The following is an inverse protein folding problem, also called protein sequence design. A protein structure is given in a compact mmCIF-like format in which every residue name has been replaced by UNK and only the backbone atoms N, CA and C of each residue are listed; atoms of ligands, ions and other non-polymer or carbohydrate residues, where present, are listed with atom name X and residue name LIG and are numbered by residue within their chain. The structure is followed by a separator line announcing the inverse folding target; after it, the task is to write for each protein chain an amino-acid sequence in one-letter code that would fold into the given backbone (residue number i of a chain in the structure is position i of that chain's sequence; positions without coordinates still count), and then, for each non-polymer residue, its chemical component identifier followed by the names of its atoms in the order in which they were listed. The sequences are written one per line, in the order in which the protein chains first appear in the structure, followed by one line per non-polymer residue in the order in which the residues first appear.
data_IF_708534263414
#
_entry.id   IF_708534263414
#
_cell.length_a   1.000
_cell.length_b   1.000
_cell.length_c   1.000
_cell.angle_alpha   90.00
_cell.angle_beta   90.00
_cell.angle_gamma   90.00
#
_symmetry.space_group_name_H-M   'P 1'
#
loop_
_entity.id
_entity.type
_entity.pdbx_description
1 polymer ?
#
# COMPACT_ATOMS: atom_id res chain seq x y z
N UNK A 1 13.95 19.16 -24.25
CA UNK A 1 14.87 17.71 -24.11
C UNK A 1 13.93 17.17 -22.86
N UNK A 2 13.43 15.53 -23.80
CA UNK A 2 12.96 15.03 -22.52
C UNK A 2 13.64 14.29 -21.47
N UNK A 3 13.75 13.95 -20.66
CA UNK A 3 14.67 13.70 -19.44
C UNK A 3 14.99 11.89 -20.06
N UNK A 4 15.83 11.73 -19.94
CA UNK A 4 16.38 10.04 -20.08
C UNK A 4 15.60 9.12 -19.38
N UNK A 5 15.36 8.21 -19.01
CA UNK A 5 14.81 6.96 -18.79
C UNK A 5 15.63 6.44 -17.77
N UNK A 6 16.45 6.95 -17.71
CA UNK A 6 17.18 6.70 -16.07
C UNK A 6 17.26 7.90 -15.26
N UNK A 7 17.37 9.23 -15.85
CA UNK A 7 16.40 10.41 -14.82
C UNK A 7 15.19 10.63 -14.17
N UNK A 8 14.74 9.36 -15.08
CA UNK A 8 13.04 9.17 -14.55
C UNK A 8 13.03 8.36 -13.15
N UNK A 9 13.79 7.52 -13.87
CA UNK A 9 14.12 6.21 -13.05
C UNK A 9 14.39 6.41 -11.69
N UNK A 10 15.47 7.22 -11.75
CA UNK A 10 16.15 8.46 -10.32
C UNK A 10 15.69 8.91 -9.35
N UNK A 11 14.67 9.90 -10.25
CA UNK A 11 13.77 10.77 -9.83
C UNK A 11 12.06 10.22 -9.13
N UNK A 12 12.22 9.08 -9.57
CA UNK A 12 10.86 8.19 -8.96
C UNK A 12 11.38 7.73 -7.70
N UNK A 13 12.69 6.88 -8.01
CA UNK A 13 13.07 6.55 -6.62
C UNK A 13 13.30 7.61 -5.30
N UNK A 14 14.26 8.81 -5.87
CA UNK A 14 14.31 9.63 -4.74
C UNK A 14 12.64 9.65 -4.17
N UNK A 15 11.82 10.13 -5.13
CA UNK A 15 10.40 10.68 -4.37
C UNK A 15 9.74 9.32 -3.42
N UNK A 16 10.11 8.31 -3.97
CA UNK A 16 9.89 7.07 -3.23
C UNK A 16 10.31 7.10 -1.34
N UNK A 17 11.84 7.34 -1.76
CA UNK A 17 12.58 7.15 -0.32
C UNK A 17 12.23 9.01 0.41
N UNK A 18 11.92 9.67 0.02
CA UNK A 18 11.41 10.98 0.41
C UNK A 18 9.94 10.55 1.27
N UNK A 19 9.08 10.02 0.50
CA UNK A 19 7.60 9.75 1.23
C UNK A 19 7.59 8.71 2.57
N UNK A 20 8.45 7.47 2.04
CA UNK A 20 8.98 6.93 2.85
C UNK A 20 9.42 7.66 4.08
N UNK A 21 10.55 8.31 4.26
CA UNK A 21 11.05 8.89 5.25
C UNK A 21 9.65 9.55 6.03
N UNK A 22 9.11 10.04 5.35
CA UNK A 22 7.17 10.92 6.21
C UNK A 22 6.01 9.55 6.80
N UNK A 23 6.52 8.56 6.19
CA UNK A 23 5.82 7.76 6.76
C UNK A 23 6.49 6.82 8.03
N UNK A 24 8.02 6.75 7.68
CA UNK A 24 8.84 6.22 8.85
C UNK A 24 8.37 6.97 10.67
N UNK A 25 8.33 8.40 10.26
CA UNK A 25 8.44 9.51 11.11
C UNK A 25 6.98 9.30 11.85
N UNK A 26 6.05 8.93 11.02
CA UNK A 26 4.36 8.09 11.49
C UNK A 26 4.68 6.94 12.11
N UNK A 27 5.43 6.09 12.23
CA UNK A 27 5.23 4.48 12.05
C UNK A 27 4.23 4.09 12.80
N UNK A 28 4.20 4.55 14.37
CA UNK A 28 3.60 4.34 15.33
C UNK A 28 1.85 4.66 15.18
N UNK A 29 1.64 5.53 13.98
CA UNK A 29 0.33 6.22 13.80
C UNK A 29 -0.18 5.26 12.85
N UNK A 30 0.88 5.22 11.98
CA UNK A 30 0.20 4.19 10.60
C UNK A 30 0.24 3.01 11.05
N UNK A 31 1.06 2.37 12.19
CA UNK A 31 0.08 0.75 12.49
C UNK A 31 -0.95 0.85 13.36
N UNK A 32 -1.25 2.00 14.00
CA UNK A 32 -2.51 2.32 15.03
C UNK A 32 -3.76 2.27 13.76
N UNK A 33 -3.57 3.17 12.85
CA UNK A 33 -4.30 3.32 12.20
C UNK A 33 -5.34 3.23 10.49
N UNK A 34 -3.81 2.63 9.91
CA UNK A 34 -3.82 1.91 8.60
C UNK A 34 -5.10 0.99 8.84
N UNK A 35 -5.83 0.37 8.30
CA UNK A 35 -7.36 -0.63 8.09
C UNK A 35 -6.48 -1.67 7.34
N UNK A 36 -6.76 -2.60 8.20
CA UNK A 36 -5.83 -4.31 7.91
C UNK A 36 -6.94 -4.62 6.68
N UNK A 37 -6.78 -6.11 6.63
CA UNK A 37 -7.25 -6.57 5.58
C UNK A 37 -7.94 -7.50 5.55
N UNK A 38 -8.87 -7.43 5.10
CA UNK A 38 -10.35 -8.89 5.54
C UNK A 38 -9.17 -10.47 5.18
N UNK A 39 -9.95 -11.44 5.76
CA UNK A 39 -9.51 -12.08 6.10
C UNK A 39 -9.67 -13.76 4.43
N UNK A 40 -10.59 -12.99 3.99
CA UNK A 40 -10.46 -13.62 2.39
C UNK A 40 -9.45 -13.65 1.59
N UNK A 41 -8.72 -12.20 1.58
CA UNK A 41 -7.80 -11.21 1.44
C UNK A 41 -6.19 -12.55 1.21
N UNK A 42 -6.03 -12.56 2.75
CA UNK A 42 -4.93 -13.22 3.12
C UNK A 42 -5.20 -14.94 2.94
N UNK A 43 -6.20 -15.29 3.20
CA UNK A 43 -6.40 -16.54 2.69
C UNK A 43 -6.08 -17.19 1.40
N UNK A 44 -6.33 -16.00 0.10
CA UNK A 44 -6.29 -16.32 -1.41
C UNK A 44 -4.37 -16.18 -1.17
N UNK A 45 -4.30 -15.32 -0.54
CA UNK A 45 -2.68 -15.29 -0.61
C UNK A 45 -1.91 -16.35 0.19
N UNK A 46 -1.89 -16.92 1.24
CA UNK A 46 -1.37 -18.21 1.65
C UNK A 46 -1.92 -19.57 1.07
N UNK A 47 -2.79 -19.12 0.74
CA UNK A 47 -3.60 -20.61 0.35
C UNK A 47 -3.97 -22.14 1.31
N UNK A 48 -5.11 -22.81 1.30
CA UNK A 48 -5.24 -23.75 1.84
C UNK A 48 -4.24 -24.26 3.10
N UNK A 49 -3.14 -24.36 2.66
CA UNK A 49 -1.80 -25.52 3.81
C UNK A 49 -1.04 -24.20 3.68
N UNK A 50 -0.93 -22.82 4.66
CA UNK A 50 -0.27 -21.85 4.54
C UNK A 50 0.55 -22.34 5.80
N UNK A 51 0.52 -23.47 6.42
CA UNK A 51 1.69 -23.69 7.62
C UNK A 51 3.02 -24.32 6.82
N UNK A 52 4.46 -23.55 7.60
CA UNK A 52 5.31 -23.53 6.87
C UNK A 52 5.99 -23.11 5.57
N UNK A 53 4.27 -22.09 5.05
CA UNK A 53 4.62 -21.65 4.10
C UNK A 53 5.42 -20.62 3.60
N UNK A 54 6.61 -20.43 3.26
CA UNK A 54 7.60 -18.90 3.08
C UNK A 54 7.27 -17.63 2.04
N UNK A 55 7.17 -16.82 3.04
CA UNK A 55 6.55 -15.58 2.07
C UNK A 55 7.92 -14.40 2.18
N UNK A 56 8.11 -13.94 1.01
CA UNK A 56 8.78 -12.58 1.35
C UNK A 56 7.78 -11.44 0.89
N UNK A 57 7.81 -10.63 2.25
CA UNK A 57 6.54 -9.43 2.38
C UNK A 57 7.63 -7.80 1.52
N UNK A 58 7.71 -7.73 0.90
CA UNK A 58 7.96 -6.62 0.37
C UNK A 58 7.20 -5.27 0.54
N UNK A 59 8.17 -4.21 0.88
CA UNK A 59 7.84 -3.20 1.50
C UNK A 59 6.76 -3.32 2.98
N UNK A 60 7.39 -3.97 3.16
CA UNK A 60 6.33 -4.69 4.65
C UNK A 60 5.75 -3.93 5.70
N UNK A 61 6.29 -2.42 5.85
CA UNK A 61 5.92 -1.61 6.75
C UNK A 61 6.28 -1.90 8.43
N UNK A 62 5.06 -1.53 8.66
CA UNK A 62 4.90 -2.08 9.94
C UNK A 62 4.41 -3.52 10.05
N UNK A 63 4.88 -4.29 9.29
CA UNK A 63 4.18 -5.49 9.12
C UNK A 63 3.09 -6.19 9.76
N UNK A 64 1.50 -4.90 8.75
CA UNK A 64 0.15 -5.52 8.87
C UNK A 64 -0.05 -6.49 8.24
N UNK A 65 0.52 -6.72 7.01
CA UNK A 65 0.23 -7.64 6.32
C UNK A 65 0.75 -9.32 6.69
N UNK A 66 2.18 -9.07 7.17
CA UNK A 66 2.96 -10.17 7.50
C UNK A 66 2.80 -10.70 8.37
N UNK A 67 1.40 -9.71 9.76
CA UNK A 67 1.34 -10.23 10.58
C UNK A 67 -0.05 -11.63 10.56
N UNK A 68 -1.06 -11.13 9.53
CA UNK A 68 -1.85 -11.57 9.17
C UNK A 68 -1.70 -12.89 8.46
N UNK A 69 -0.50 -13.16 7.75
CA UNK A 69 0.07 -14.50 7.39
C UNK A 69 0.41 -14.97 7.80
N UNK A 70 1.34 -14.91 9.14
CA UNK A 70 1.73 -15.16 9.94
C UNK A 70 1.08 -15.75 11.12
N UNK A 71 -0.05 -15.24 11.61
CA UNK A 71 -1.16 -16.23 12.30
C UNK A 71 -1.93 -17.18 11.19
N UNK A 72 -1.86 -17.10 10.47
CA UNK A 72 -2.36 -18.53 9.51
C UNK A 72 -1.10 -19.48 9.72
N UNK A 73 0.11 -19.18 9.97
CA UNK A 73 0.87 -20.49 10.16
C UNK A 73 2.35 -19.86 9.27
N UNK A 74 1.71 -18.99 8.33
CA UNK A 74 3.24 -18.78 7.42
C UNK A 74 4.50 -18.41 7.99
N UNK A 75 5.59 -18.53 7.35
CA UNK A 75 6.96 -18.12 7.98
C UNK A 75 7.29 -16.87 6.96
N UNK A 76 7.13 -15.78 7.26
CA UNK A 76 7.17 -14.68 6.90
C UNK A 76 8.31 -13.56 7.41
N UNK A 77 9.07 -13.33 5.99
CA UNK A 77 10.66 -12.55 6.30
C UNK A 77 9.93 -11.26 5.47
N UNK A 78 9.84 -9.93 6.49
CA UNK A 78 10.02 -8.47 5.86
C UNK A 78 11.18 -8.19 5.14
N UNK A 79 10.93 -6.92 4.07
CA UNK A 79 12.11 -6.39 3.37
C UNK A 79 11.29 -4.86 3.27
N UNK A 80 11.71 -3.89 4.01
CA UNK A 80 11.65 -2.61 3.77
C UNK A 80 12.52 -1.59 4.54
N UNK A 81 12.29 -0.46 3.12
CA UNK A 81 13.61 0.75 3.72
C UNK A 81 13.66 1.49 4.76
N UNK A 82 12.32 1.61 5.66
CA UNK A 82 12.19 2.50 7.07
C UNK A 82 12.60 1.56 7.82
N UNK A 83 13.48 1.82 8.82
CA UNK A 83 13.97 1.46 10.02
C UNK A 83 12.87 1.50 10.70
N UNK A 84 12.62 2.41 11.15
CA UNK A 84 11.65 2.67 12.68
C UNK A 84 10.09 1.91 12.06
N UNK A 85 9.59 1.27 10.76
CA UNK A 85 8.78 0.63 10.65
C UNK A 85 8.79 -0.79 10.97
N UNK A 86 10.22 -1.15 10.35
CA UNK A 86 10.75 -2.72 10.56
C UNK A 86 10.89 -2.25 12.03
N UNK A 87 11.23 -1.37 12.91
CA UNK A 87 11.35 -1.83 14.50
C UNK A 87 9.71 -2.36 14.92
N UNK A 88 8.45 -1.62 14.56
CA UNK A 88 7.71 -1.78 14.85
C UNK A 88 7.31 -3.33 14.37
N UNK A 89 7.80 -3.58 13.23
CA UNK A 89 6.86 -4.78 12.97
C UNK A 89 8.09 -5.79 13.79
N UNK A 90 8.83 -6.11 14.34
CA UNK A 90 10.34 -6.43 14.94
C UNK A 90 9.28 -6.99 16.00
N UNK A 91 8.88 -5.53 16.87
CA UNK A 91 8.49 -5.37 18.26
C UNK A 91 7.02 -6.22 18.03
N UNK A 92 6.32 -7.00 16.87
CA UNK A 92 5.46 -7.40 17.06
C UNK A 92 5.57 -8.83 16.25
N UNK A 93 7.07 -9.38 16.77
CA UNK A 93 7.44 -10.66 16.61
C UNK A 93 8.32 -11.05 14.98
N UNK A 94 7.90 -9.75 14.20
CA UNK A 94 8.21 -10.35 12.90
C UNK A 94 9.63 -10.28 12.27
N UNK A 95 10.28 -11.19 11.50
CA UNK A 95 11.44 -11.31 10.90
C UNK A 95 11.51 -9.70 9.91
N UNK A 96 12.46 -8.90 10.06
CA UNK A 96 12.40 -7.96 8.97
C UNK A 96 13.95 -7.65 8.54
N UNK A 97 13.71 -7.64 7.30
CA UNK A 97 15.58 -7.02 6.99
C UNK A 97 15.52 -5.66 6.44
N UNK A 98 15.77 -4.46 6.92
CA UNK A 98 16.42 -2.95 6.35
C UNK A 98 16.88 -3.02 4.87
N UNK A 99 16.22 -2.49 4.08
CA UNK A 99 16.78 -2.26 2.69
C UNK A 99 15.45 -2.24 1.77
N UNK A 100 16.36 -1.73 0.54
CA UNK A 100 15.42 -1.51 -0.66
C UNK A 100 15.14 -2.55 -1.43
N UNK A 101 13.97 -3.09 -1.76
CA UNK A 101 14.15 -4.54 -2.31
C UNK A 101 15.18 -4.85 -3.50
N UNK A 102 15.17 -3.82 -4.61
CA UNK A 102 15.91 -3.85 -5.57
C UNK A 102 17.40 -4.09 -5.31
N UNK A 103 18.14 -4.12 -3.97
CA UNK A 103 19.52 -4.34 -3.88
C UNK A 103 19.64 -4.83 -3.01
N UNK A 104 18.19 -5.68 -2.36
CA UNK A 104 18.09 -7.24 -1.41
C UNK A 104 18.68 -8.19 -2.17
N UNK A 105 18.64 -8.68 -1.24
CA UNK A 105 19.52 -10.32 -1.81
C UNK A 105 19.13 -11.47 -0.49
N UNK A 106 18.30 -12.24 -1.63
CA UNK A 106 17.82 -13.68 -0.58
C UNK A 106 18.75 -14.48 -0.02
N UNK A 107 20.22 -14.43 -0.12
CA UNK A 107 21.60 -15.08 0.40
C UNK A 107 21.36 -16.67 0.46
N UNK A 108 20.83 -17.14 -0.82
CA UNK A 108 20.33 -18.67 -0.64
C UNK A 108 18.97 -18.93 -0.51
N UNK A 109 18.47 -18.09 0.40
CA UNK A 109 17.07 -18.37 0.41
C UNK A 109 15.63 -18.44 -0.24
N UNK A 110 15.24 -19.27 -0.20
CA UNK A 110 13.83 -19.62 -1.17
C UNK A 110 12.67 -19.17 -0.38
N UNK A 111 11.45 -18.80 -1.39
CA UNK A 111 10.67 -18.05 -0.77
C UNK A 111 9.23 -18.41 -1.46
N UNK A 112 8.10 -19.32 -1.43
CA UNK A 112 7.00 -19.89 -1.85
C UNK A 112 6.03 -19.02 -3.16
N UNK A 113 6.20 -17.72 -2.22
CA UNK A 113 4.97 -16.67 -2.31
C UNK A 113 6.60 -15.88 -1.82
N UNK A 114 5.88 -14.19 -2.96
CA UNK A 114 6.56 -12.73 -3.09
C UNK A 114 5.63 -11.87 -3.18
N UNK A 115 5.06 -11.60 -1.80
CA UNK A 115 3.69 -10.08 -1.49
C UNK A 115 4.20 -8.50 -1.21
N UNK A 116 3.64 -8.30 -2.10
CA UNK A 116 3.63 -6.63 -1.13
C UNK A 116 2.37 -5.93 -1.00
N UNK A 117 2.25 -5.10 -0.12
CA UNK A 117 0.63 -5.16 0.48
C UNK A 117 0.51 -3.76 0.64
N UNK A 118 0.09 -2.44 -0.34
CA UNK A 118 0.67 -1.49 -0.50
C UNK A 118 1.74 -0.32 -0.81
N UNK A 119 2.54 -1.17 -1.48
CA UNK A 119 4.50 -0.93 -1.31
C UNK A 119 4.62 -1.27 -2.91
N UNK A 120 4.03 -2.45 -3.84
CA UNK A 120 4.51 -2.06 -5.12
C UNK A 120 4.88 -0.92 -6.06
N UNK A 121 4.40 0.13 -5.97
CA UNK A 121 3.87 1.01 -6.91
C UNK A 121 5.10 2.28 -6.33
N UNK A 122 5.66 2.14 -5.49
CA UNK A 122 6.83 2.52 -4.84
C UNK A 122 8.04 2.35 -5.37
N UNK A 123 8.41 0.78 -6.42
CA UNK A 123 9.96 0.57 -6.44
C UNK A 123 9.71 0.89 -7.94
N UNK A 124 10.83 0.46 -7.91
CA UNK A 124 11.66 0.21 -9.90
C UNK A 124 11.12 -0.63 -10.29
N UNK A 125 10.21 -0.53 -11.21
CA UNK A 125 8.58 -1.77 -10.98
C UNK A 125 9.67 -3.05 -12.04
N UNK A 126 10.64 -2.47 -13.60
CA UNK A 126 11.17 -3.33 -14.26
C UNK A 126 12.14 -4.33 -13.36
N UNK A 127 13.11 -3.33 -12.29
CA UNK A 127 13.94 -4.04 -11.51
C UNK A 127 13.44 -4.65 -10.35
N UNK A 128 12.36 -4.65 -9.48
CA UNK A 128 11.34 -5.17 -8.83
C UNK A 128 11.15 -6.41 -9.14
N UNK A 129 10.00 -6.53 -10.34
CA UNK A 129 9.83 -7.70 -10.97
C UNK A 129 10.33 -8.60 -11.45
N UNK A 130 11.65 -8.32 -12.13
CA UNK A 130 12.31 -9.44 -12.48
C UNK A 130 13.18 -10.30 -11.26
N UNK A 131 13.72 -9.33 -10.16
CA UNK A 131 13.74 -9.76 -8.88
C UNK A 131 12.86 -10.73 -8.56
N UNK A 132 11.69 -10.59 -8.39
CA UNK A 132 10.81 -10.89 -7.63
C UNK A 132 10.59 -12.66 -8.26
N UNK A 133 10.63 -12.29 -10.01
CA UNK A 133 10.45 -13.53 -10.26
C UNK A 133 11.62 -14.52 -10.10
N UNK A 134 12.78 -13.88 -9.86
CA UNK A 134 13.99 -14.92 -9.34
C UNK A 134 13.93 -15.40 -7.98
N UNK A 135 12.99 -15.05 -6.69
CA UNK A 135 13.32 -15.55 -5.68
C UNK A 135 11.93 -16.60 -5.30
N UNK A 136 11.08 -16.95 -5.73
CA UNK A 136 10.65 -18.38 -5.69
C UNK A 136 11.06 -19.04 -6.78
N UNK A 137 10.86 -20.83 -5.80
CA UNK A 137 11.14 -21.88 -6.98
C UNK A 137 10.13 -22.12 -8.34
N UNK A 138 10.69 -22.43 -9.25
CA UNK A 138 9.00 -23.20 -10.41
C UNK A 138 7.97 -23.47 -9.32
N UNK A 139 6.79 -22.77 -10.30
CA UNK A 139 5.43 -22.75 -9.38
C UNK A 139 5.04 -22.01 -8.33
N UNK A 140 5.56 -20.87 -7.53
CA UNK A 140 6.05 -20.34 -6.47
C UNK A 140 4.73 -18.79 -7.15
N UNK A 141 4.99 -17.69 -6.55
CA UNK A 141 3.42 -17.20 -6.87
C UNK A 141 3.96 -15.81 -6.42
N UNK A 142 3.98 -14.83 -7.01
CA UNK A 142 3.16 -13.16 -6.78
C UNK A 142 2.49 -12.81 -6.53
N UNK A 143 2.13 -12.33 -4.83
CA UNK A 143 0.80 -10.96 -5.19
C UNK A 143 0.94 -10.24 -4.29
N UNK A 144 0.26 -9.16 -5.20
CA UNK A 144 0.00 -7.64 -4.97
C UNK A 144 -0.89 -7.19 -4.84
N UNK A 145 -1.31 -6.47 -3.48
CA UNK A 145 -2.50 -6.59 -2.63
C UNK A 145 -2.34 -4.99 -2.43
N UNK A 146 -4.09 -4.23 -3.01
CA UNK A 146 -4.29 -2.40 -2.72
C UNK A 146 -5.29 -2.86 -2.06
N UNK A 147 -5.46 -2.30 -0.98
CA UNK A 147 -6.25 -1.48 -0.12
C UNK A 147 -7.32 -0.34 -0.98
N UNK A 148 -8.22 -0.67 -0.94
CA UNK A 148 -9.03 0.67 -2.16
C UNK A 148 -9.97 0.58 -1.67
N UNK A 149 -10.81 2.18 -0.96
CA UNK A 149 -11.68 2.43 0.13
C UNK A 149 -12.51 3.82 -0.93
N UNK A 150 -13.17 3.89 -0.72
CA UNK A 150 -14.32 4.91 -1.00
C UNK A 150 -14.94 5.33 -0.01
N UNK A 151 -15.25 6.63 0.08
CA UNK A 151 -16.61 7.04 1.65
C UNK A 151 -17.90 6.88 0.31
N UNK A 152 -19.06 6.93 0.90
CA UNK A 152 -19.95 6.79 0.78
C UNK A 152 -20.00 8.49 -0.39
N UNK A 153 -21.21 8.41 -1.42
CA UNK A 153 -21.10 9.18 -2.31
C UNK A 153 -21.50 10.71 -1.21
N UNK A 154 -22.56 10.84 -0.38
CA UNK A 154 -22.61 12.11 0.12
C UNK A 154 -21.12 12.97 0.69
N UNK A 155 -20.43 11.62 1.32
CA UNK A 155 -19.36 12.24 2.21
C UNK A 155 -18.20 12.29 1.29
N UNK A 156 -18.36 11.64 -0.29
CA UNK A 156 -17.08 11.52 -0.66
C UNK A 156 -17.93 13.30 -1.63
N UNK A 157 -18.58 14.05 -1.51
CA UNK A 157 -19.04 15.11 -2.70
C UNK A 157 -18.49 15.74 -0.85
N UNK A 158 -18.87 15.58 -0.30
CA UNK A 158 -18.96 17.11 1.14
C UNK A 158 -16.93 17.02 0.97
N UNK A 159 -16.45 16.02 1.38
CA UNK A 159 -14.83 16.14 1.29
C UNK A 159 -14.38 16.95 0.19
N UNK A 160 -14.67 16.57 -1.04
CA UNK A 160 -14.14 17.56 -2.08
C UNK A 160 -14.62 18.96 -2.25
N UNK A 161 -15.56 19.23 -1.53
CA UNK A 161 -15.85 20.78 -1.35
C UNK A 161 -14.68 21.98 -0.52
N UNK A 162 -14.56 20.29 0.78
CA UNK A 162 -13.47 20.73 1.88
C UNK A 162 -11.92 20.99 1.01
N UNK A 163 -12.14 20.00 0.53
CA UNK A 163 -10.30 19.76 -0.29
C UNK A 163 -10.12 20.86 -1.64
N UNK A 164 -11.22 21.27 -2.39
CA UNK A 164 -11.56 22.34 -2.96
C UNK A 164 -10.85 23.78 -2.51
N UNK A 165 -11.63 24.28 -1.06
CA UNK A 165 -11.43 25.03 -0.51
C UNK A 165 -9.86 25.18 0.08
N UNK A 166 -9.45 23.77 0.53
CA UNK A 166 -7.94 23.94 1.22
C UNK A 166 -6.99 23.82 0.31
N UNK A 167 -7.19 22.96 -0.42
CA UNK A 167 -6.02 22.17 -1.76
C UNK A 167 -6.31 22.50 -3.04
N UNK A 168 -6.76 23.51 -3.24
CA UNK A 168 -7.34 23.49 -4.72
C UNK A 168 -6.32 23.11 -5.67
N UNK A 169 -5.14 22.83 -5.71
CA UNK A 169 -4.14 22.38 -6.52
C UNK A 169 -3.88 20.93 -6.45
N UNK A 170 -5.13 20.33 -5.24
CA UNK A 170 -4.84 19.05 -5.88
C UNK A 170 -6.28 18.36 -5.76
N UNK A 171 -7.34 18.82 -5.78
CA UNK A 171 -8.20 18.40 -5.75
C UNK A 171 -8.57 17.52 -6.73
N UNK A 172 -7.93 17.60 -7.98
CA UNK A 172 -8.26 16.98 -9.53
C UNK A 172 -7.47 14.94 -8.64
N UNK A 173 -6.73 15.15 -8.14
CA UNK A 173 -5.61 14.24 -7.18
C UNK A 173 -7.12 13.11 -6.22
N UNK A 174 -7.68 14.38 -5.53
CA UNK A 174 -8.72 13.75 -4.67
C UNK A 174 -9.48 13.45 -5.10
N UNK A 175 -10.44 14.42 -6.39
CA UNK A 175 -11.32 13.80 -6.45
C UNK A 175 -11.14 12.91 -8.09
N UNK A 176 -9.82 12.35 -8.61
CA UNK A 176 -9.60 11.83 -9.57
C UNK A 176 -9.46 10.08 -8.62
N UNK A 177 -9.17 10.23 -7.09
CA UNK A 177 -8.81 9.28 -6.35
C UNK A 177 -10.44 8.51 -5.97
N UNK A 178 -11.76 9.74 -5.77
CA UNK A 178 -12.72 9.02 -5.14
C UNK A 178 -13.85 9.12 -6.23
N UNK A 179 -13.51 9.51 -7.56
CA UNK A 179 -13.83 9.21 -8.67
C UNK A 179 -14.07 7.67 -9.52
N UNK A 180 -12.55 7.58 -9.22
CA UNK A 180 -12.02 6.48 -9.54
C UNK A 180 -11.95 4.85 -8.87
N UNK A 181 -12.83 5.37 -7.62
CA UNK A 181 -13.61 4.34 -6.62
C UNK A 181 -14.82 4.08 -6.97
N UNK A 182 -15.40 4.99 -7.61
CA UNK A 182 -17.14 5.12 -8.25
C UNK A 182 -16.93 4.42 -10.22
N UNK A 183 -15.57 4.51 -10.57
CA UNK A 183 -15.46 3.83 -11.76
C UNK A 183 -15.21 2.32 -11.61
N UNK A 184 -16.26 1.69 -12.80
CA UNK A 184 -15.75 0.26 -13.12
C UNK A 184 -14.31 0.03 -13.74
N UNK A 185 -13.56 1.03 -13.77
CA UNK A 185 -12.33 0.81 -14.63
C UNK A 185 -11.01 1.36 -13.68
N UNK A 186 -11.03 0.39 -12.45
CA UNK A 186 -10.21 -0.03 -11.63
C UNK A 186 -8.67 -0.10 -12.15
N UNK A 187 -8.80 -1.02 -13.45
CA UNK A 187 -7.67 -1.59 -13.94
C UNK A 187 -7.11 -0.24 -14.36
N UNK A 188 -7.39 0.64 -14.48
CA UNK A 188 -6.12 1.94 -15.37
C UNK A 188 -5.42 1.93 -14.19
N UNK A 189 -5.67 2.15 -12.72
CA UNK A 189 -4.61 2.86 -12.22
C UNK A 189 -3.60 1.91 -11.24
N UNK A 190 -3.52 0.16 -12.03
CA UNK A 190 -2.71 -0.87 -12.01
C UNK A 190 -2.30 -1.12 -13.64
N UNK A 191 -1.75 -0.02 -14.60
CA UNK A 191 -1.92 -0.85 -15.57
C UNK A 191 0.02 -1.00 -15.94
N UNK A 192 0.30 0.29 -14.77
CA UNK A 192 2.02 0.31 -15.05
C UNK A 192 2.76 -1.57 -14.34
N UNK A 193 1.91 -1.57 -13.31
CA UNK A 193 2.23 -2.99 -12.37
C UNK A 193 1.87 -4.21 -13.19
N UNK A 194 1.01 -4.08 -14.07
CA UNK A 194 0.33 -5.39 -14.46
C UNK A 194 1.54 -5.27 -15.85
N UNK A 195 1.44 -4.26 -16.81
CA UNK A 195 2.56 -4.47 -17.39
C UNK A 195 3.59 -4.61 -17.37
N UNK A 196 4.42 -4.79 -16.12
CA UNK A 196 5.89 -4.92 -15.37
C UNK A 196 5.95 -6.35 -15.22
N UNK A 197 4.36 -6.90 -14.24
CA UNK A 197 4.80 -8.24 -14.17
C UNK A 197 4.76 -9.02 -16.28
N UNK A 198 3.79 -8.53 -16.72
CA UNK A 198 3.09 -9.33 -17.95
C UNK A 198 4.69 -9.04 -18.82
N UNK A 199 5.48 -8.25 -18.55
CA UNK A 199 6.74 -8.15 -19.19
C UNK A 199 8.09 -9.10 -19.28
N UNK A 200 7.67 -9.79 -17.89
CA UNK A 200 8.79 -10.92 -17.58
C UNK A 200 8.10 -12.27 -18.07
N UNK A 201 8.92 -12.81 -18.59
CA UNK A 201 8.42 -14.31 -19.61
C UNK A 201 8.12 -15.37 -18.80
N UNK A 202 8.94 -14.95 -17.40
CA UNK A 202 8.75 -16.27 -15.82
C UNK A 202 7.63 -16.29 -15.59
N UNK A 203 7.06 -15.21 -15.33
CA UNK A 203 5.66 -15.00 -14.97
C UNK A 203 4.41 -15.88 -15.87
N UNK A 204 3.07 -16.27 -15.41
CA UNK A 204 2.26 -16.40 -16.19
C UNK A 204 1.28 -15.09 -16.42
N UNK A 205 -0.17 -14.91 -16.58
CA UNK A 205 -0.32 -13.36 -17.11
C UNK A 205 -1.59 -13.42 -15.98
N UNK A 206 -0.89 -12.66 -15.25
CA UNK A 206 -1.89 -11.97 -14.38
C UNK A 206 -3.14 -12.21 -13.80
N UNK A 207 -3.84 -12.81 -12.79
CA UNK A 207 -5.35 -12.90 -12.03
C UNK A 207 -5.74 -11.56 -11.66
N UNK A 208 -6.52 -11.28 -11.12
CA UNK A 208 -7.28 -10.09 -10.65
C UNK A 208 -8.47 -10.54 -9.66
N UNK A 209 -8.42 -10.66 -8.62
CA UNK A 209 -9.31 -10.86 -7.80
C UNK A 209 -9.74 -9.62 -6.70
N UNK A 210 -11.27 -9.48 -6.41
CA UNK A 210 -11.75 -8.19 -5.38
C UNK A 210 -12.52 -8.99 -4.15
N UNK A 211 -12.23 -8.58 -2.99
CA UNK A 211 -12.28 -9.02 -1.88
C UNK A 211 -13.27 -7.63 -1.53
N UNK A 212 -14.61 -7.89 -1.49
CA UNK A 212 -15.43 -6.26 -0.85
C UNK A 212 -15.44 -6.49 0.46
N UNK A 213 -15.44 -5.07 1.13
CA UNK A 213 -14.95 -5.43 2.40
C UNK A 213 -15.68 -3.98 3.06
N UNK A 214 -15.92 -3.55 4.12
CA UNK A 214 -16.31 -2.79 5.18
C UNK A 214 -15.72 -2.07 6.14
N UNK A 215 -14.86 -1.15 6.45
CA UNK A 215 -14.15 -0.48 7.52
C UNK A 215 -15.60 0.76 8.11
N UNK A 216 -15.89 0.63 9.32
CA UNK A 216 -16.62 1.80 9.80
C UNK A 216 -15.16 2.43 10.67
N UNK A 217 -15.48 3.96 10.75
CA UNK A 217 -14.57 4.62 11.24
C UNK A 217 -15.15 5.74 12.42
N UNK A 218 -14.77 6.21 13.51
CA UNK A 218 -15.26 6.98 14.05
C UNK A 218 -14.78 8.54 13.48
N UNK A 219 -14.73 9.82 13.34
CA UNK A 219 -14.74 10.89 13.06
C UNK A 219 -12.92 11.19 13.31
N UNK A 220 -12.37 10.82 14.37
CA UNK A 220 -11.47 10.87 14.79
C UNK A 220 -10.38 9.97 14.73
N UNK A 221 -10.98 8.82 14.21
CA UNK A 221 -10.01 7.31 13.61
C UNK A 221 -9.76 7.92 12.19
N UNK A 222 -10.80 8.43 11.73
CA UNK A 222 -10.35 8.81 10.05
C UNK A 222 -9.67 9.81 10.14
N UNK A 223 -9.81 11.31 10.72
CA UNK A 223 -8.19 11.74 10.84
C UNK A 223 -7.49 11.42 11.78
N UNK A 224 -6.96 10.75 11.83
CA UNK A 224 -5.94 10.34 12.36
C UNK A 224 -5.15 9.04 11.25
N UNK A 225 -6.38 8.37 10.50
CA UNK A 225 -5.88 7.66 9.14
C UNK A 225 -5.41 8.89 8.64
N UNK A 226 -6.16 9.72 7.89
CA UNK A 226 -5.66 10.93 6.70
C UNK A 226 -4.00 11.33 7.34
N UNK A 227 -4.03 11.49 8.53
CA UNK A 227 -2.84 11.44 8.72
C UNK A 227 -1.85 10.74 8.58
N UNK A 228 -1.98 9.28 8.85
CA UNK A 228 -0.99 8.33 8.38
C UNK A 228 -0.26 8.44 6.85
N UNK A 229 -1.36 9.15 6.00
CA UNK A 229 -0.88 9.37 4.64
C UNK A 229 0.23 10.17 4.40
N UNK A 230 1.11 9.85 3.68
CA UNK A 230 2.32 10.66 2.92
C UNK A 230 1.88 12.22 2.43
N UNK A 231 0.51 11.74 1.47
CA UNK A 231 0.15 13.11 0.69
C UNK A 231 -0.42 14.14 1.48
N UNK A 232 -1.03 13.62 3.05
CA UNK A 232 -1.40 14.27 4.27
C UNK A 232 -0.10 14.73 5.14
N UNK A 233 0.78 14.05 5.20
CA UNK A 233 1.66 14.43 5.76
C UNK A 233 2.90 15.31 5.72
N UNK A 234 2.76 15.67 4.26
CA UNK A 234 3.46 16.36 3.76
C UNK A 234 3.00 17.62 3.53
N UNK A 235 1.86 18.01 3.98
CA UNK A 235 1.04 19.18 3.81
C UNK A 235 2.07 20.22 4.80
N UNK A 236 1.88 21.60 5.06
CA UNK A 236 2.39 22.63 5.81
C UNK A 236 1.42 22.29 6.79
N UNK A 237 1.57 22.74 7.92
CA UNK A 237 0.89 22.64 9.26
C UNK A 237 -0.41 23.17 9.31
N UNK A 238 -0.33 24.52 8.95
CA UNK A 238 -1.27 25.72 8.80
C UNK A 238 -2.62 24.88 7.49
N UNK A 239 -1.99 24.33 6.70
CA UNK A 239 -2.79 23.30 5.52
C UNK A 239 -3.27 22.33 6.32
N UNK A 240 -2.49 21.46 6.88
CA UNK A 240 -2.89 20.36 7.33
C UNK A 240 -4.30 20.83 8.44
N UNK A 241 -4.02 22.13 9.69
CA UNK A 241 -5.29 22.04 10.53
C UNK A 241 -6.28 22.74 9.96
N UNK A 242 -6.40 23.49 8.95
CA UNK A 242 -7.73 24.11 7.90
C UNK A 242 -8.33 23.15 7.76
N UNK A 243 -7.71 21.86 6.97
CA UNK A 243 -8.31 20.87 6.09
C UNK A 243 -9.04 20.06 7.16
N UNK A 244 -8.39 19.76 8.22
CA UNK A 244 -9.18 18.90 9.64
C UNK A 244 -10.36 19.89 9.93
N UNK A 245 -9.98 20.90 10.25
CA UNK A 245 -11.53 21.72 10.45
C UNK A 245 -12.44 21.69 9.98
N UNK A 246 -12.08 21.82 8.35
CA UNK A 246 -13.30 21.62 7.54
C UNK A 246 -13.82 20.35 7.34
N UNK A 247 -12.79 19.19 7.50
CA UNK A 247 -13.36 17.93 7.60
C UNK A 247 -13.99 17.91 8.93
N UNK A 248 -13.96 18.34 9.88
CA UNK A 248 -14.23 18.00 11.33
C UNK A 248 -15.51 18.87 11.90
N UNK A 249 -16.19 20.17 10.93
CA UNK A 249 -17.10 21.14 11.40
C UNK A 249 -18.24 20.30 10.71
N UNK A 250 -18.01 19.84 9.59
CA UNK A 250 -19.58 18.28 8.82
C UNK A 250 -19.99 17.81 10.09
N UNK A 251 -21.22 17.32 10.07
CA UNK A 251 -21.64 16.28 10.92
C UNK A 251 -21.38 15.20 10.15
N UNK A 252 -20.38 14.91 10.08
CA UNK A 252 -20.07 13.28 9.35
C UNK A 252 -19.57 12.28 10.27
N UNK A 253 -20.73 11.54 10.55
CA UNK A 253 -21.23 10.17 10.80
C UNK A 253 -20.13 9.42 9.09
N UNK A 254 -19.13 8.99 9.73
CA UNK A 254 -18.47 8.39 8.55
C UNK A 254 -18.32 6.61 8.54
N UNK A 255 -19.32 6.14 7.94
CA UNK A 255 -18.90 4.65 7.23
C UNK A 255 -18.59 4.87 6.20
N UNK A 256 -16.95 4.64 5.81
CA UNK A 256 -16.17 4.56 4.91
C UNK A 256 -16.49 2.71 4.83
N UNK A 257 -17.50 2.33 3.06
CA UNK A 257 -17.61 1.65 2.44
C UNK A 257 -16.73 1.17 1.63
N UNK A 258 -15.67 0.30 1.78
CA UNK A 258 -15.10 -0.41 0.53
C UNK A 258 -16.10 -1.29 0.18
N UNK A 259 -16.70 -0.88 -1.15
CA UNK A 259 -17.45 -1.02 -1.87
C UNK A 259 -16.16 -2.03 -2.95
N UNK A 260 -16.42 -3.45 -2.96
CA UNK A 260 -15.73 -3.72 -4.59
C UNK A 260 -16.77 -4.24 -5.12
N UNK A 261 -17.29 -4.63 -5.99
CA UNK A 261 -18.15 -5.47 -7.25
C UNK A 261 -17.62 -5.60 -8.49
#
# INVERSE_FOLDING_TARGET
MEPSAETERNARRQRALERSRLLDQEAERYDRCRPRYPDAVLDAVVGPEPSGLKVLDVGCGTGIASRLMAERGAKVLGVDVAPRMAEIARSHGMDVEVGAFEDWAPAGRTFDRVTSAQAWHWLDLPVATEKAASVPPPGGRICLIWNAGSPPEDLADALAEVYALTLPSRIDTVYRGYAAHRSTDRRSALTSELAAIAGVPDFDTPTETWFPWTQTYQRDEWLEQLLSRSDHTALEPAVQERLFEGIGSERLLMTSVARSS
#
